data_IF_630850021256
#
_entry.id   IF_630850021256
#
_cell.length_a   1.000
_cell.length_b   1.000
_cell.length_c   1.000
_cell.angle_alpha   90.00
_cell.angle_beta   90.00
_cell.angle_gamma   90.00
#
_symmetry.space_group_name_H-M   'P 1'
#
loop_
_entity.id
_entity.type
_entity.pdbx_description
1 polymer ?
#
# COMPACT_ATOMS: atom_id res chain seq x y z
N UNK A 1 -68.69 -23.97 -36.83
CA UNK A 1 -68.17 -23.27 -35.58
C UNK A 1 -66.79 -23.52 -35.48
N UNK A 2 -66.58 -21.61 -35.35
CA UNK A 2 -65.42 -21.10 -34.83
C UNK A 2 -64.95 -21.41 -33.86
N UNK A 3 -64.02 -21.63 -33.39
CA UNK A 3 -63.29 -21.43 -32.03
C UNK A 3 -62.32 -20.33 -32.50
N UNK A 4 -62.10 -19.21 -31.79
CA UNK A 4 -61.21 -18.48 -31.67
C UNK A 4 -59.80 -18.29 -30.89
N UNK A 5 -59.03 -18.17 -31.21
CA UNK A 5 -58.08 -18.51 -30.12
C UNK A 5 -57.34 -16.87 -29.87
N UNK A 6 -57.11 -16.71 -28.91
CA UNK A 6 -56.70 -14.97 -28.46
C UNK A 6 -55.17 -15.86 -28.01
N UNK A 7 -54.56 -14.97 -28.78
CA UNK A 7 -52.99 -14.74 -28.96
C UNK A 7 -52.56 -13.88 -27.68
N UNK A 8 -52.07 -14.29 -26.75
CA UNK A 8 -51.52 -12.89 -25.25
C UNK A 8 -50.11 -12.84 -25.69
N UNK A 9 -49.97 -11.50 -26.54
CA UNK A 9 -48.70 -11.29 -26.41
C UNK A 9 -48.28 -11.05 -24.88
N UNK A 10 -47.31 -11.16 -24.34
CA UNK A 10 -46.61 -10.70 -23.26
C UNK A 10 -45.12 -10.20 -23.97
N UNK A 11 -45.26 -9.11 -23.38
CA UNK A 11 -44.02 -7.98 -23.71
C UNK A 11 -43.11 -7.97 -22.46
N UNK A 12 -41.93 -8.77 -22.71
CA UNK A 12 -41.19 -8.78 -21.50
C UNK A 12 -40.31 -7.36 -21.90
N UNK A 13 -40.39 -6.64 -20.88
CA UNK A 13 -39.65 -5.63 -19.96
C UNK A 13 -38.07 -6.17 -19.74
N UNK A 14 -37.39 -6.35 -20.58
CA UNK A 14 -35.95 -6.16 -20.51
C UNK A 14 -35.22 -5.11 -19.44
N UNK A 15 -35.23 -5.33 -18.20
CA UNK A 15 -34.51 -3.95 -16.87
C UNK A 15 -33.20 -4.29 -17.48
N UNK A 16 -32.47 -3.65 -18.31
CA UNK A 16 -31.22 -2.58 -18.29
C UNK A 16 -30.60 -2.42 -17.35
N UNK A 17 -29.98 -3.32 -16.27
CA UNK A 17 -29.43 -2.82 -15.17
C UNK A 17 -27.73 -2.41 -15.82
N UNK A 18 -27.97 -1.09 -15.73
CA UNK A 18 -26.41 -0.45 -16.36
C UNK A 18 -25.83 -0.70 -15.26
N UNK A 19 -24.84 -2.38 -14.82
CA UNK A 19 -23.79 -2.17 -13.62
C UNK A 19 -23.10 -0.86 -13.91
N UNK A 20 -23.16 0.32 -12.43
CA UNK A 20 -21.86 0.88 -12.43
C UNK A 20 -20.20 0.08 -12.02
N UNK A 21 -19.75 0.36 -13.89
CA UNK A 21 -18.45 -0.19 -13.57
C UNK A 21 -17.57 0.04 -12.85
N UNK A 22 -16.89 -0.31 -11.75
CA UNK A 22 -16.03 0.19 -10.81
C UNK A 22 -14.66 -0.82 -11.78
N UNK A 23 -14.30 0.42 -12.19
CA UNK A 23 -12.97 0.25 -12.71
C UNK A 23 -12.23 -1.13 -11.84
N UNK A 24 -12.25 -2.06 -11.74
CA UNK A 24 -10.98 -3.11 -10.69
C UNK A 24 -9.72 -2.29 -10.64
N UNK A 25 -8.96 -1.93 -11.88
CA UNK A 25 -8.02 -1.50 -11.82
C UNK A 25 -7.39 0.14 -11.07
N UNK A 26 -8.68 0.92 -10.20
CA UNK A 26 -8.57 2.11 -9.70
C UNK A 26 -8.02 1.68 -8.34
N UNK A 27 -8.66 0.37 -7.86
CA UNK A 27 -8.74 -0.15 -6.35
C UNK A 27 -7.36 -0.63 -6.15
N UNK A 28 -6.81 -0.44 -5.15
CA UNK A 28 -5.62 -1.53 -4.42
C UNK A 28 -6.38 -2.54 -3.67
N UNK A 29 -5.66 -3.60 -3.99
CA UNK A 29 -5.35 -5.25 -3.27
C UNK A 29 -5.96 -4.95 -1.89
N UNK A 30 -7.40 -5.71 -1.51
CA UNK A 30 -7.52 -5.78 -0.12
C UNK A 30 -7.00 -5.85 0.93
N UNK A 31 -5.89 -6.61 0.40
CA UNK A 31 -4.90 -7.39 1.48
C UNK A 31 -4.00 -5.34 2.28
N UNK A 32 -3.94 -4.36 1.27
CA UNK A 32 -3.41 -3.23 1.44
C UNK A 32 -4.36 -2.69 2.64
N UNK A 33 -5.39 -3.24 3.23
CA UNK A 33 -5.71 -2.32 3.96
C UNK A 33 -6.60 -3.50 5.42
N UNK A 34 -5.05 -4.11 5.40
CA UNK A 34 -5.43 -4.94 6.47
C UNK A 34 -4.44 -4.51 7.67
N UNK A 35 -4.22 -3.20 7.73
CA UNK A 35 -3.42 -2.53 9.28
C UNK A 35 -2.55 -2.29 9.38
N UNK A 36 -1.65 -1.48 10.03
CA UNK A 36 -0.33 -1.74 10.42
C UNK A 36 0.55 -2.74 10.89
N UNK A 37 -0.13 -3.72 11.57
CA UNK A 37 0.41 -4.82 11.86
C UNK A 37 0.44 -5.87 10.74
N UNK A 38 0.24 -6.23 9.69
CA UNK A 38 -0.14 -6.74 8.55
C UNK A 38 1.39 -6.68 7.49
N UNK A 39 1.44 -4.86 7.68
CA UNK A 39 2.56 -4.70 7.22
C UNK A 39 3.92 -4.66 7.89
N UNK A 40 4.12 -4.58 9.19
CA UNK A 40 5.32 -4.49 10.43
C UNK A 40 5.49 -6.25 10.07
N UNK A 41 4.33 -7.55 10.54
CA UNK A 41 4.70 -8.60 10.05
C UNK A 41 5.37 -8.96 8.55
N UNK A 42 4.83 -8.34 7.56
CA UNK A 42 5.23 -8.71 6.26
C UNK A 42 7.02 -8.38 5.75
N UNK A 43 7.53 -6.88 6.99
CA UNK A 43 8.27 -6.42 6.77
C UNK A 43 9.31 -7.18 7.60
N UNK A 44 9.27 -8.38 8.37
CA UNK A 44 10.00 -8.96 9.01
C UNK A 44 11.20 -9.78 7.95
N UNK A 45 10.75 -9.75 6.62
CA UNK A 45 11.40 -10.76 5.82
C UNK A 45 12.44 -9.63 5.21
N UNK A 46 12.38 -8.45 5.22
CA UNK A 46 13.17 -7.23 4.65
C UNK A 46 14.82 -8.29 5.12
N UNK A 47 15.74 -7.65 4.10
CA UNK A 47 15.55 -7.14 2.72
C UNK A 47 15.28 -8.31 1.68
N UNK A 48 15.06 -8.76 2.08
CA UNK A 48 13.74 -10.38 1.27
C UNK A 48 13.22 -9.50 0.66
N UNK A 49 12.11 -10.11 -0.46
CA UNK A 49 11.08 -10.09 -0.94
C UNK A 49 9.56 -9.76 -0.24
N UNK A 50 9.29 -8.65 0.27
CA UNK A 50 8.46 -8.23 1.25
C UNK A 50 7.08 -8.69 0.74
N UNK A 51 6.08 -9.75 1.12
CA UNK A 51 4.58 -9.75 0.21
C UNK A 51 3.46 -9.85 1.34
N UNK A 52 2.59 -8.55 1.33
CA UNK A 52 1.42 -8.54 2.10
C UNK A 52 0.53 -9.81 1.88
N UNK A 53 -0.11 -10.78 2.81
CA UNK A 53 -0.86 -11.36 2.97
C UNK A 53 -0.23 -12.71 1.59
N UNK A 54 1.10 -12.64 1.49
CA UNK A 54 2.12 -14.04 0.64
C UNK A 54 2.19 -13.55 -0.63
N UNK A 55 1.28 -12.71 -1.33
CA UNK A 55 1.14 -12.43 -2.85
C UNK A 55 1.46 -10.88 -3.39
N UNK A 56 1.01 -10.21 -2.66
CA UNK A 56 0.82 -8.36 -2.83
C UNK A 56 2.09 -7.91 -2.21
N UNK A 57 3.18 -7.24 -3.44
CA UNK A 57 4.11 -6.09 -2.92
C UNK A 57 3.50 -5.03 -2.30
N UNK A 58 4.10 -4.13 -1.54
CA UNK A 58 4.04 -2.84 -0.82
C UNK A 58 3.43 -2.03 -1.95
N UNK A 59 4.20 -1.90 -3.38
CA UNK A 59 4.32 -1.30 -3.91
C UNK A 59 2.76 -1.17 -4.94
N UNK A 60 2.34 -2.32 -4.82
CA UNK A 60 0.95 -2.74 -5.50
C UNK A 60 -0.21 -1.97 -5.25
N UNK A 61 0.23 -1.27 -3.51
CA UNK A 61 -0.81 -1.21 -2.39
C UNK A 61 -0.90 0.40 -3.34
N UNK A 62 -0.44 1.18 -4.09
CA UNK A 62 -0.09 2.78 -4.68
C UNK A 62 -0.63 2.33 -5.94
N UNK A 63 -2.25 2.75 -6.46
CA UNK A 63 -2.10 2.28 -7.87
C UNK A 63 -2.50 3.77 -8.11
N UNK A 64 -2.05 4.00 -9.39
CA UNK A 64 -2.78 5.09 -10.62
C UNK A 64 -4.04 5.50 -10.12
N UNK A 65 -4.90 6.74 -9.79
CA UNK A 65 -5.74 7.22 -9.66
C UNK A 65 -6.72 6.31 -8.38
N UNK A 66 -6.11 6.27 -7.57
CA UNK A 66 -6.66 5.56 -6.37
C UNK A 66 -7.45 6.53 -5.62
N UNK A 67 -8.47 6.08 -5.35
CA UNK A 67 -9.75 6.85 -4.50
C UNK A 67 -9.26 7.21 -3.19
N UNK A 68 -9.40 8.45 -3.25
CA UNK A 68 -8.63 9.27 -1.94
C UNK A 68 -8.71 8.72 -1.08
N UNK A 69 -9.90 8.42 -0.46
CA UNK A 69 -10.82 7.33 0.51
C UNK A 69 -9.80 5.97 0.98
N UNK A 70 -9.46 5.74 0.00
CA UNK A 70 -8.48 4.39 -0.02
C UNK A 70 -7.27 4.40 0.45
N UNK A 71 -6.79 5.52 -0.52
CA UNK A 71 -5.47 6.18 -0.14
C UNK A 71 -5.66 6.51 1.36
N UNK A 72 -6.03 7.48 1.79
CA UNK A 72 -6.01 7.89 3.00
C UNK A 72 -5.80 6.83 4.10
N UNK A 73 -6.06 5.86 3.80
CA UNK A 73 -6.61 4.67 5.14
C UNK A 73 -5.48 3.70 4.92
N UNK A 74 -4.84 3.55 3.54
CA UNK A 74 -4.07 2.91 2.88
C UNK A 74 -2.57 3.53 3.86
N UNK A 75 -2.19 4.44 3.35
CA UNK A 75 -1.30 5.48 4.18
C UNK A 75 -1.20 5.95 5.23
N UNK A 76 -2.34 5.89 5.77
CA UNK A 76 -2.06 6.31 7.49
C UNK A 76 -1.84 4.73 8.31
N UNK A 77 -2.27 3.45 7.91
CA UNK A 77 -1.29 2.38 8.04
C UNK A 77 -0.49 2.02 8.11
N UNK A 78 0.81 2.35 6.77
CA UNK A 78 1.95 2.51 6.45
C UNK A 78 2.77 3.79 7.28
N UNK A 79 2.16 4.76 7.55
CA UNK A 79 2.76 6.33 8.36
C UNK A 79 2.70 5.23 9.75
N UNK A 80 2.13 4.91 10.12
CA UNK A 80 1.99 3.81 11.42
C UNK A 80 2.80 2.97 11.86
N UNK A 81 3.33 2.42 10.79
CA UNK A 81 4.22 1.01 11.17
C UNK A 81 5.98 1.77 10.30
N UNK A 82 5.97 2.84 9.89
CA UNK A 82 7.10 3.37 9.66
C UNK A 82 7.20 4.25 11.02
N UNK A 83 6.63 5.06 11.47
CA UNK A 83 6.44 5.81 12.90
C UNK A 83 7.16 4.61 14.15
N UNK A 84 6.43 2.68 14.29
CA UNK A 84 6.87 2.20 15.05
C UNK A 84 8.06 1.75 14.44
N UNK A 85 8.90 1.31 13.41
CA UNK A 85 9.77 1.27 13.18
C UNK A 85 10.78 1.83 13.47
N UNK A 86 10.59 3.31 13.39
CA UNK A 86 11.65 4.16 13.43
C UNK A 86 11.88 4.02 14.86
N UNK A 87 10.99 4.53 15.75
CA UNK A 87 11.28 4.26 16.72
C UNK A 87 11.80 2.77 17.53
N UNK A 88 12.00 1.75 16.83
CA UNK A 88 12.86 0.89 17.37
C UNK A 88 14.33 0.94 16.57
N UNK A 89 14.18 1.57 15.89
CA UNK A 89 16.13 2.02 14.56
C UNK A 89 16.43 2.85 15.40
N UNK A 90 15.94 3.82 16.27
CA UNK A 90 16.24 4.91 17.39
C UNK A 90 17.64 4.03 18.15
N UNK A 91 16.27 2.83 18.82
CA UNK A 91 16.72 1.99 19.78
C UNK A 91 18.10 1.27 19.07
N UNK A 92 18.08 0.68 18.30
CA UNK A 92 19.36 0.04 17.70
C UNK A 92 19.93 0.29 16.17
N UNK A 93 20.32 1.27 16.09
CA UNK A 93 20.52 2.36 14.46
C UNK A 93 20.73 0.63 13.61
N UNK A 94 21.73 -0.05 14.09
CA UNK A 94 21.96 -1.12 12.76
C UNK A 94 21.00 -2.16 12.59
N UNK A 95 20.32 -2.60 13.27
CA UNK A 95 19.33 -2.84 13.39
C UNK A 95 18.10 -3.43 12.32
N UNK A 96 17.39 -4.64 12.88
CA UNK A 96 16.34 -5.15 11.91
C UNK A 96 15.26 -4.22 11.28
N UNK A 97 14.84 -3.19 12.34
CA UNK A 97 13.91 -1.93 12.15
C UNK A 97 14.19 -1.23 11.42
N UNK A 98 15.64 -0.91 11.25
CA UNK A 98 16.20 0.03 10.07
C UNK A 98 16.41 -0.53 8.62
N UNK A 99 15.98 -1.43 8.84
CA UNK A 99 16.37 -2.63 7.09
C UNK A 99 14.78 -2.40 7.33
N UNK A 100 13.88 -2.61 8.10
CA UNK A 100 12.55 -2.70 7.28
C UNK A 100 11.89 -1.45 7.35
N UNK A 101 12.45 -0.32 7.73
CA UNK A 101 12.16 0.98 7.86
C UNK A 101 12.52 1.52 6.03
N UNK A 102 13.62 1.03 5.98
CA UNK A 102 14.07 1.45 4.36
C UNK A 102 12.93 0.49 3.30
N UNK A 103 12.97 -0.74 3.89
CA UNK A 103 12.22 -1.21 2.76
C UNK A 103 10.89 -0.78 2.43
N UNK A 104 10.01 -0.25 3.55
CA UNK A 104 8.89 0.36 3.68
C UNK A 104 8.94 2.13 2.10
N UNK A 105 9.80 2.65 2.95
CA UNK A 105 10.35 3.61 1.94
C UNK A 105 10.42 3.25 0.68
N UNK A 106 10.95 2.53 0.47
CA UNK A 106 11.45 2.12 -0.96
C UNK A 106 10.54 1.55 -2.00
N UNK A 107 9.62 0.89 -1.15
CA UNK A 107 8.87 0.15 -1.74
C UNK A 107 7.40 1.05 -2.19
N UNK A 108 7.25 2.39 -1.38
CA UNK A 108 6.32 3.24 -1.46
C UNK A 108 6.87 3.71 -2.67
N UNK A 109 8.19 4.51 -2.80
CA UNK A 109 9.13 5.39 -3.45
C UNK A 109 9.10 4.33 -5.03
N UNK A 110 8.81 3.12 -5.21
CA UNK A 110 8.35 2.40 -6.27
C UNK A 110 6.95 2.46 -7.17
N UNK A 111 6.17 2.59 -5.92
CA UNK A 111 4.92 2.42 -6.34
C UNK A 111 4.22 3.79 -6.81
N UNK A 112 4.97 5.19 -6.47
CA UNK A 112 4.27 6.02 -6.49
C UNK A 112 4.15 7.00 -7.42
N UNK A 113 3.27 7.14 -7.61
CA UNK A 113 2.87 8.34 -8.77
C UNK A 113 2.16 9.98 -8.15
N UNK A 114 2.26 10.82 -8.97
CA UNK A 114 2.44 12.41 -8.80
C UNK A 114 0.81 12.13 -7.50
N UNK A 115 -0.19 11.38 -7.72
CA UNK A 115 -1.30 11.37 -6.57
C UNK A 115 -0.57 11.53 -5.21
N UNK A 116 0.56 10.27 -5.53
CA UNK A 116 0.81 9.68 -3.75
C UNK A 116 1.61 10.79 -3.31
N UNK A 117 2.24 11.78 -4.12
CA UNK A 117 3.28 12.85 -3.53
C UNK A 117 3.08 13.57 -1.83
N UNK A 118 1.89 13.83 -1.32
CA UNK A 118 1.42 13.90 -0.19
C UNK A 118 2.01 12.43 1.22
N UNK A 119 1.51 11.30 0.80
CA UNK A 119 1.89 10.13 1.35
C UNK A 119 3.14 10.14 1.51
N UNK A 120 4.26 10.00 0.53
CA UNK A 120 5.03 9.69 0.29
C UNK A 120 6.49 10.97 0.91
N UNK A 121 5.45 12.11 1.30
CA UNK A 121 6.32 13.15 1.65
C UNK A 121 6.68 13.10 3.15
N UNK A 122 5.11 12.56 3.94
CA UNK A 122 4.55 12.20 5.25
C UNK A 122 4.71 10.83 5.69
N UNK A 123 5.05 9.94 4.93
CA UNK A 123 6.02 8.45 5.31
C UNK A 123 7.03 9.15 5.62
N UNK A 124 8.55 9.93 4.44
CA UNK A 124 9.63 10.44 4.76
C UNK A 124 9.78 10.75 5.57
N UNK A 125 8.91 11.90 6.62
CA UNK A 125 8.73 12.52 7.59
C UNK A 125 8.58 11.45 8.69
N UNK A 126 7.70 11.01 8.50
CA UNK A 126 7.76 9.52 9.55
C UNK A 126 9.05 8.47 9.95
N UNK A 127 9.75 8.78 9.27
CA UNK A 127 11.18 8.19 9.01
C UNK A 127 12.54 8.70 9.08
N UNK A 128 12.20 10.18 9.49
CA UNK A 128 13.46 10.96 9.91
C UNK A 128 14.17 10.01 11.28
N UNK A 129 15.09 9.77 11.10
CA UNK A 129 16.16 8.83 12.83
C UNK A 129 16.65 10.47 13.89
N UNK A 130 16.61 11.93 13.51
CA UNK A 130 16.63 12.66 14.10
C UNK A 130 15.75 13.32 13.39
N UNK A 131 14.83 14.44 14.66
CA UNK A 131 13.88 15.63 14.70
C UNK A 131 14.98 17.17 14.43
N UNK A 132 16.17 17.31 15.36
CA UNK A 132 16.62 18.15 15.40
C UNK A 132 17.81 18.31 14.81
N UNK A 133 18.08 17.62 13.32
CA UNK A 133 19.07 17.50 12.36
C UNK A 133 20.22 17.24 13.39
N UNK A 134 20.87 15.93 12.71
CA UNK A 134 22.53 15.70 13.65
C UNK A 134 22.97 14.63 12.36
N UNK A 135 23.92 14.46 12.61
CA UNK A 135 24.78 13.23 12.06
C UNK A 135 24.66 12.00 12.18
N UNK A 136 24.06 11.48 11.48
CA UNK A 136 23.34 9.84 11.21
C UNK A 136 24.14 9.01 11.92
N UNK A 137 24.15 8.28 12.18
CA UNK A 137 24.90 6.94 12.89
C UNK A 137 24.90 6.15 11.32
N UNK A 138 26.57 5.82 11.43
CA UNK A 138 26.68 4.72 10.09
C UNK A 138 25.99 3.76 9.96
N UNK A 139 25.64 2.93 11.03
CA UNK A 139 24.99 1.75 11.10
C UNK A 139 23.48 2.11 10.67
N UNK A 140 22.97 3.28 10.82
CA UNK A 140 21.25 3.31 10.63
C UNK A 140 21.60 3.08 9.23
N UNK A 141 22.55 4.69 8.25
CA UNK A 141 22.65 4.49 6.57
C UNK A 141 22.44 3.31 6.30
N UNK A 142 23.64 2.38 6.59
CA UNK A 142 23.52 1.12 6.31
C UNK A 142 22.90 0.36 5.81
N UNK A 143 21.79 0.29 7.29
CA UNK A 143 20.58 -0.77 7.57
C UNK A 143 19.60 -0.31 7.00
N UNK A 144 19.52 0.91 6.95
CA UNK A 144 18.18 1.87 6.17
C UNK A 144 18.43 1.57 4.51
N UNK A 145 19.84 1.90 3.75
CA UNK A 145 20.20 1.79 2.53
C UNK A 145 19.78 0.59 1.67
N UNK A 146 20.55 -0.92 2.71
CA UNK A 146 20.07 -1.44 2.22
C UNK A 146 18.31 -2.18 1.98
N UNK A 147 17.87 -2.06 3.30
CA UNK A 147 16.16 -2.35 2.91
C UNK A 147 16.04 -1.17 2.01
N UNK A 148 16.00 0.15 1.83
CA UNK A 148 15.61 0.90 0.85
C UNK A 148 15.88 0.20 -0.52
N UNK A 149 17.63 0.17 -0.89
CA UNK A 149 17.04 -0.32 -2.30
C UNK A 149 16.70 -1.62 -2.60
N UNK A 150 16.63 -2.75 -1.89
CA UNK A 150 15.70 -3.71 -1.47
C UNK A 150 14.16 -3.94 -1.66
N UNK A 151 13.49 -2.44 -1.14
CA UNK A 151 12.23 -2.05 -1.37
C UNK A 151 12.41 -1.72 -2.82
N UNK A 152 13.14 -0.57 -3.23
CA UNK A 152 13.27 -0.05 -4.62
C UNK A 152 13.43 -1.68 -5.50
N UNK A 153 13.58 -2.35 -5.28
CA UNK A 153 13.84 -3.46 -6.40
C UNK A 153 12.20 -4.01 -6.56
N UNK A 154 12.09 -4.54 -5.20
CA UNK A 154 11.25 -6.27 -5.10
C UNK A 154 10.29 -5.54 -4.28
N UNK A 155 9.87 -4.24 -3.75
CA UNK A 155 8.53 -4.12 -3.21
C UNK A 155 7.38 -3.83 -3.88
#
# INVERSE_FOLDING_TARGET
MLKRVAAALLAGAAILIAGCGNNQDDQAPAVCLLGNEAYLKALEKAPAPVLLGGTTPISDCLVPEQEAGQLASIGQEMIVAATKLNAQARRDPGGPASVQLGYLIGAVSKGADPIHADLVRRLNASARFSQTGGTLPASFERAFGRGYAAGRSSG
#
